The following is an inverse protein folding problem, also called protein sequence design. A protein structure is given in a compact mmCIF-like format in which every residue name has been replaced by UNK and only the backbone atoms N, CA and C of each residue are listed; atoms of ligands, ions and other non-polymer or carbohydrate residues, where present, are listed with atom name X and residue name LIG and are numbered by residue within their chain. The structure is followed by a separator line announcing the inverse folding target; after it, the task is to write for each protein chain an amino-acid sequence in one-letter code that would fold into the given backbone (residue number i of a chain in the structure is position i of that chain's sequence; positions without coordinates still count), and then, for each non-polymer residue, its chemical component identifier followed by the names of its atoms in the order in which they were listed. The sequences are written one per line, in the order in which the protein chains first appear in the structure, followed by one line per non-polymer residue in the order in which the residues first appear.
data_IF_397698548046
#
_entry.id   IF_397698548046
#
_cell.length_a   1.000
_cell.length_b   1.000
_cell.length_c   1.000
_cell.angle_alpha   90.00
_cell.angle_beta   90.00
_cell.angle_gamma   90.00
#
_symmetry.space_group_name_H-M   'P 1'
#
loop_
_entity.id
_entity.type
_entity.pdbx_description
1 polymer ?
#
# COMPACT_ATOMS: atom_id res chain seq x y z
N UNK A 1 13.69 -9.87 65.57
CA UNK A 1 13.69 -8.32 64.50
C UNK A 1 14.70 -8.56 63.44
N UNK A 2 14.70 -8.52 62.22
CA UNK A 2 15.62 -8.57 61.22
C UNK A 2 15.22 -9.82 60.16
N UNK A 3 14.42 -9.54 59.20
CA UNK A 3 14.14 -10.30 57.77
C UNK A 3 13.34 -9.58 56.91
N UNK A 4 12.99 -8.39 57.01
CA UNK A 4 11.99 -8.06 55.29
C UNK A 4 12.90 -6.72 55.01
N UNK A 5 14.07 -7.04 54.01
CA UNK A 5 14.67 -6.07 53.24
C UNK A 5 15.49 -7.05 51.94
N UNK A 6 14.51 -7.93 50.86
CA UNK A 6 15.71 -8.47 49.99
C UNK A 6 14.53 -8.87 48.91
N UNK A 7 13.73 -8.07 48.04
CA UNK A 7 12.97 -8.62 47.55
C UNK A 7 12.67 -7.32 46.90
N UNK A 8 13.36 -5.86 46.21
CA UNK A 8 12.84 -4.86 45.28
C UNK A 8 14.31 -5.09 44.62
N UNK A 9 14.61 -5.78 43.56
CA UNK A 9 15.99 -5.46 42.91
C UNK A 9 15.89 -6.64 41.83
N UNK A 10 14.67 -6.52 40.79
CA UNK A 10 14.60 -7.23 39.36
C UNK A 10 13.56 -6.84 38.19
N UNK A 11 13.50 -5.61 38.23
CA UNK A 11 12.84 -4.69 37.50
C UNK A 11 13.84 -3.80 36.44
N UNK A 12 14.70 -4.49 35.69
CA UNK A 12 15.25 -3.92 34.90
C UNK A 12 14.44 -3.94 33.31
N UNK A 13 13.77 -2.74 33.62
CA UNK A 13 13.39 -2.87 31.76
C UNK A 13 13.66 -3.22 31.02
N UNK A 14 13.33 -4.65 30.72
CA UNK A 14 13.92 -5.07 28.63
C UNK A 14 12.97 -4.42 28.06
N UNK A 15 14.00 -3.35 27.88
CA UNK A 15 13.46 -2.35 26.53
C UNK A 15 12.79 -3.75 25.63
N UNK A 16 11.26 -3.57 25.59
CA UNK A 16 10.95 -4.22 24.91
C UNK A 16 10.84 -4.00 23.62
N UNK A 17 11.75 -4.88 22.65
CA UNK A 17 12.26 -4.43 21.13
C UNK A 17 10.76 -4.27 20.40
N UNK A 18 11.16 -3.29 19.94
CA UNK A 18 10.44 -2.73 18.26
C UNK A 18 9.72 -3.58 17.73
N UNK A 19 8.41 -4.30 16.96
CA UNK A 19 8.13 -4.97 16.27
C UNK A 19 9.15 -4.68 14.69
N UNK A 20 9.46 -4.91 14.41
CA UNK A 20 9.84 -4.94 13.09
C UNK A 20 8.84 -4.96 11.89
N UNK A 21 8.83 -4.26 11.14
CA UNK A 21 7.95 -4.28 9.95
C UNK A 21 8.61 -3.67 8.95
N UNK A 22 8.35 -4.75 7.51
CA UNK A 22 8.88 -4.30 6.16
C UNK A 22 7.92 -3.70 5.73
N UNK A 23 8.04 -2.53 4.69
CA UNK A 23 7.66 -2.03 3.78
C UNK A 23 7.91 -2.09 1.81
N UNK A 24 7.01 -2.56 1.83
CA UNK A 24 7.15 -2.56 0.06
C UNK A 24 6.37 -1.22 -0.81
N UNK A 25 7.09 -0.22 -0.93
CA UNK A 25 6.67 0.76 -1.45
C UNK A 25 7.10 1.08 -3.02
N UNK A 26 6.70 2.16 -3.53
CA UNK A 26 7.13 2.98 -4.92
C UNK A 26 6.29 3.28 -6.07
N UNK A 27 6.56 3.32 -7.21
CA UNK A 27 5.58 3.97 -8.09
C UNK A 27 4.53 2.96 -8.49
N UNK A 28 3.42 3.55 -9.11
CA UNK A 28 2.49 2.59 -9.53
C UNK A 28 3.14 1.64 -11.10
N UNK A 29 3.11 0.66 -11.22
CA UNK A 29 3.21 -0.48 -12.33
C UNK A 29 4.40 -0.75 -11.85
N UNK A 30 5.48 -0.69 -10.65
CA UNK A 30 6.78 -1.19 -10.40
C UNK A 30 7.18 -2.75 -10.53
N UNK A 31 5.72 -3.22 -10.10
CA UNK A 31 5.93 -4.73 -9.73
C UNK A 31 6.15 -5.10 -8.13
N UNK A 32 5.69 -4.01 -7.34
CA UNK A 32 5.61 -4.03 -6.38
C UNK A 32 4.63 -5.13 -5.22
N UNK A 33 3.90 -5.89 -6.25
CA UNK A 33 2.80 -6.99 -6.04
C UNK A 33 3.50 -8.42 -6.41
N UNK A 34 3.79 -8.66 -7.23
CA UNK A 34 4.81 -9.87 -7.48
C UNK A 34 6.01 -9.61 -6.47
N UNK A 35 6.59 -9.11 -6.46
CA UNK A 35 7.88 -8.82 -5.33
C UNK A 35 7.46 -9.38 -3.88
N UNK A 36 5.86 -8.50 -3.67
CA UNK A 36 5.67 -9.10 -2.59
C UNK A 36 5.45 -10.24 -1.22
N UNK A 37 4.70 -11.15 -2.74
CA UNK A 37 3.96 -12.21 -2.69
C UNK A 37 5.51 -13.24 -2.81
N UNK A 38 6.41 -13.24 -3.50
CA UNK A 38 7.54 -13.94 -3.10
C UNK A 38 8.46 -13.67 -1.67
N UNK A 39 8.33 -12.63 -1.32
CA UNK A 39 9.11 -12.36 -0.56
C UNK A 39 8.20 -12.79 0.90
N UNK A 40 6.66 -12.85 1.11
CA UNK A 40 6.02 -13.09 1.61
C UNK A 40 6.01 -14.40 2.09
N UNK A 41 5.91 -15.33 1.37
CA UNK A 41 7.01 -16.49 1.02
C UNK A 41 7.82 -16.79 1.96
N UNK A 42 8.48 -16.50 1.12
CA UNK A 42 9.91 -16.65 1.96
C UNK A 42 10.12 -16.34 3.36
N UNK A 43 9.38 -15.50 4.00
CA UNK A 43 9.65 -14.80 5.42
C UNK A 43 8.43 -14.96 6.32
N UNK A 44 7.64 -15.75 5.91
CA UNK A 44 6.17 -16.32 6.79
C UNK A 44 5.68 -14.73 6.83
N UNK A 45 5.47 -14.21 6.09
CA UNK A 45 4.65 -12.77 5.86
C UNK A 45 3.10 -12.84 5.76
N UNK A 46 2.31 -11.73 6.63
CA UNK A 46 1.29 -11.21 5.93
C UNK A 46 1.34 -10.13 5.22
N UNK A 47 0.50 -9.38 4.26
CA UNK A 47 0.75 -8.52 4.00
C UNK A 47 -0.48 -7.42 4.30
N UNK A 48 -0.09 -6.51 3.89
CA UNK A 48 -1.26 -5.06 4.50
C UNK A 48 -0.92 -4.28 3.69
N UNK A 49 -2.11 -3.67 2.70
CA UNK A 49 -2.36 -3.11 1.56
C UNK A 49 -2.36 -1.82 1.96
N UNK A 50 -1.66 -0.66 1.30
CA UNK A 50 -1.63 0.42 1.65
C UNK A 50 -2.02 0.92 0.38
N UNK A 51 -2.78 0.91 0.25
CA UNK A 51 -3.54 1.90 -0.99
C UNK A 51 -5.21 2.30 -0.96
N UNK A 52 -5.16 3.65 -1.13
CA UNK A 52 -6.24 4.74 -0.84
C UNK A 52 -7.30 4.18 -1.40
N UNK A 53 -7.20 3.39 -2.48
CA UNK A 53 -8.31 2.70 -3.34
C UNK A 53 -8.90 1.41 -2.93
N UNK A 54 -7.75 0.25 -2.78
CA UNK A 54 -8.21 -0.85 -2.78
C UNK A 54 -9.18 -1.48 -1.14
N UNK A 55 -8.94 -0.47 -0.68
CA UNK A 55 -10.18 -0.19 0.80
C UNK A 55 -11.31 -0.42 0.73
N UNK A 56 -11.78 0.20 -0.52
CA UNK A 56 -13.02 0.23 -0.97
C UNK A 56 -13.56 -1.58 -1.39
N UNK A 57 -15.04 -1.84 -1.40
CA UNK A 57 -15.50 -3.08 -2.02
C UNK A 57 -15.82 -2.62 -3.47
N UNK A 58 -15.77 -3.59 -4.17
CA UNK A 58 -16.17 -3.47 -5.42
C UNK A 58 -15.19 -2.40 -6.27
N UNK A 59 -14.14 -1.94 -5.91
CA UNK A 59 -13.27 -1.28 -6.76
C UNK A 59 -11.62 -1.78 -7.76
N UNK A 60 -12.16 -2.98 -7.82
CA UNK A 60 -11.48 -4.07 -8.07
C UNK A 60 -10.46 -3.94 -9.46
N UNK A 61 -10.89 -3.72 -10.79
CA UNK A 61 -10.19 -3.92 -11.97
C UNK A 61 -9.64 -1.97 -11.88
N UNK A 62 -10.51 -1.39 -12.24
CA UNK A 62 -10.15 0.35 -11.74
C UNK A 62 -8.94 0.49 -10.64
N UNK A 63 -8.82 -0.20 -9.56
CA UNK A 63 -8.06 0.13 -8.34
C UNK A 63 -6.75 -1.13 -8.71
N UNK A 64 -6.66 -1.84 -9.64
CA UNK A 64 -5.57 -2.70 -10.03
C UNK A 64 -5.72 -3.82 -8.53
N UNK A 65 -6.39 -4.25 -7.82
CA UNK A 65 -6.77 -4.99 -6.47
C UNK A 65 -6.30 -6.24 -6.98
N UNK A 66 -5.31 -6.57 -5.72
CA UNK A 66 -4.89 -8.34 -6.07
C UNK A 66 -5.85 -9.03 -5.69
N UNK A 67 -6.00 -10.01 -6.86
CA UNK A 67 -6.99 -11.12 -7.09
C UNK A 67 -6.86 -12.43 -5.91
N UNK A 68 -7.65 -13.28 -5.70
CA UNK A 68 -7.11 -14.28 -4.84
C UNK A 68 -6.47 -15.67 -5.40
N UNK A 69 -6.62 -15.55 -7.09
CA UNK A 69 -5.58 -16.01 -7.10
C UNK A 69 -3.92 -15.66 -7.57
N UNK A 70 -4.04 -14.16 -7.39
CA UNK A 70 -2.68 -13.66 -7.28
C UNK A 70 -1.94 -13.48 -5.90
N UNK A 71 -3.29 -13.41 -5.17
CA UNK A 71 -2.52 -13.23 -3.82
C UNK A 71 -1.77 -15.38 -3.23
N UNK A 72 -1.82 -15.99 -4.11
CA UNK A 72 -1.25 -17.84 -4.24
C UNK A 72 -1.20 -18.02 -2.08
N UNK A 73 -2.44 -17.94 -1.42
CA UNK A 73 -2.32 -18.24 -0.45
C UNK A 73 -1.81 -17.33 0.26
N UNK A 74 -1.35 -16.06 0.45
CA UNK A 74 -0.89 -15.19 1.29
C UNK A 74 -1.73 -14.29 1.84
N UNK A 75 -1.88 -14.16 2.69
CA UNK A 75 -3.36 -13.40 4.07
C UNK A 75 -2.72 -12.22 3.54
N UNK A 76 -4.18 -11.82 2.88
CA UNK A 76 -3.90 -10.25 2.30
C UNK A 76 -5.20 -9.09 3.65
N UNK A 77 -4.77 -8.19 4.19
CA UNK A 77 -5.31 -7.35 5.30
C UNK A 77 -5.65 -5.50 4.62
N UNK A 78 -6.28 -5.02 4.98
CA UNK A 78 -6.67 -3.90 4.16
C UNK A 78 -7.52 -4.11 3.09
N UNK A 79 -8.17 -4.78 2.48
CA UNK A 79 -9.01 -4.55 1.17
C UNK A 79 -9.91 -4.66 1.89
N UNK A 80 -10.97 -3.96 1.00
CA UNK A 80 -12.34 -4.07 1.10
C UNK A 80 -13.15 -4.05 2.29
N UNK A 81 -12.57 -3.37 3.28
CA UNK A 81 -13.03 -2.85 4.33
C UNK A 81 -14.10 -1.50 4.19
N UNK A 82 -13.80 -0.68 3.36
CA UNK A 82 -15.09 -0.10 3.54
C UNK A 82 -16.53 0.25 1.93
N UNK A 83 -17.67 -0.07 2.52
CA UNK A 83 -18.81 -0.31 1.38
C UNK A 83 -18.92 1.43 0.77
N UNK A 84 -18.56 1.73 -0.72
CA UNK A 84 -18.42 2.76 -1.23
C UNK A 84 -19.46 3.25 -0.96
N UNK A 85 -20.65 3.15 -0.85
CA UNK A 85 -22.18 3.23 -1.35
C UNK A 85 -22.55 4.38 0.07
N UNK A 86 -21.76 4.36 1.32
CA UNK A 86 -21.81 5.33 2.61
C UNK A 86 -20.73 6.90 2.04
N UNK A 87 -20.18 6.55 0.69
CA UNK A 87 -20.03 8.09 0.12
C UNK A 87 -19.16 8.56 1.63
N UNK A 88 -18.41 7.95 2.47
CA UNK A 88 -17.37 8.10 3.59
C UNK A 88 -15.69 7.78 2.68
N UNK A 89 -14.99 8.99 2.91
CA UNK A 89 -13.31 9.11 2.61
C UNK A 89 -12.69 8.11 3.70
N UNK A 90 -12.34 7.18 3.06
CA UNK A 90 -10.95 6.65 4.14
C UNK A 90 -9.70 7.63 4.41
N UNK A 91 -9.61 7.92 6.17
CA UNK A 91 -8.38 8.75 5.51
C UNK A 91 -7.09 8.18 5.91
N UNK A 92 -6.09 8.68 6.43
CA UNK A 92 -4.80 8.46 6.56
C UNK A 92 -4.78 7.85 8.00
N UNK A 93 -5.47 8.69 9.11
CA UNK A 93 -5.75 8.57 10.38
C UNK A 93 -6.25 7.08 10.58
N UNK A 94 -7.87 7.18 9.87
CA UNK A 94 -8.32 5.15 9.86
C UNK A 94 -7.60 4.27 9.19
N UNK A 95 -6.29 4.35 8.18
CA UNK A 95 -5.83 3.43 7.55
C UNK A 95 -4.19 3.31 8.63
N UNK A 96 -3.88 4.08 9.67
CA UNK A 96 -2.79 4.08 10.69
C UNK A 96 -3.69 3.08 11.47
N UNK A 97 -4.66 3.55 12.27
CA UNK A 97 -5.48 2.74 13.12
C UNK A 97 -5.30 1.31 12.93
N UNK A 98 -5.98 0.68 11.77
CA UNK A 98 -6.12 0.06 11.31
C UNK A 98 -4.86 -0.72 10.82
N UNK A 99 -3.79 -0.41 10.45
CA UNK A 99 -2.76 -1.00 10.04
C UNK A 99 -1.97 -1.05 11.43
N UNK A 100 -2.16 -0.56 12.47
CA UNK A 100 -1.20 -0.63 13.53
C UNK A 100 -1.94 -2.13 14.26
N UNK A 101 -3.43 -1.99 14.47
CA UNK A 101 -4.36 -3.30 14.94
C UNK A 101 -3.77 -4.47 14.19
N UNK A 102 -3.66 -4.38 12.96
CA UNK A 102 -3.46 -5.68 11.83
C UNK A 102 -2.10 -6.17 12.01
N UNK A 103 -0.90 -5.01 12.17
CA UNK A 103 0.54 -5.09 12.53
C UNK A 103 0.79 -6.31 13.89
N UNK A 104 -0.10 -5.70 14.65
CA UNK A 104 -0.22 -6.58 15.93
C UNK A 104 -0.49 -7.44 16.47
N UNK A 105 -1.80 -8.26 15.35
CA UNK A 105 -2.57 -9.29 15.14
C UNK A 105 -1.15 -10.06 14.47
N UNK A 106 -0.99 -9.92 13.09
CA UNK A 106 0.07 -10.74 12.72
C UNK A 106 1.42 -10.71 13.46
N UNK A 107 1.84 -9.90 13.86
CA UNK A 107 3.39 -9.58 15.07
C UNK A 107 2.84 -10.84 16.07
N UNK A 108 1.33 -10.91 16.62
CA UNK A 108 1.20 -12.15 17.91
C UNK A 108 1.07 -13.17 17.21
N UNK A 109 1.13 -13.73 16.43
CA UNK A 109 0.99 -14.85 15.32
C UNK A 109 2.66 -15.37 14.62
N UNK A 110 3.28 -14.52 15.51
CA UNK A 110 4.79 -14.70 14.47
C UNK A 110 4.97 -14.76 13.39
N UNK A 111 4.29 -14.13 12.55
CA UNK A 111 4.68 -13.61 11.48
C UNK A 111 4.87 -12.44 10.53
N UNK A 112 5.58 -12.06 9.99
CA UNK A 112 5.73 -10.62 9.86
C UNK A 112 4.80 -9.69 8.77
N UNK A 113 4.86 -8.53 9.43
CA UNK A 113 3.77 -7.69 8.71
C UNK A 113 4.71 -7.32 7.64
N UNK A 114 4.08 -7.15 6.55
CA UNK A 114 5.14 -6.30 5.22
C UNK A 114 3.63 -5.53 4.88
N UNK A 115 3.80 -4.26 4.65
CA UNK A 115 3.18 -3.06 4.34
C UNK A 115 3.27 -3.08 2.43
N UNK A 116 2.42 -3.48 1.93
CA UNK A 116 2.73 -2.77 0.29
C UNK A 116 1.60 -2.21 -0.22
N UNK A 117 2.31 -1.17 -0.92
CA UNK A 117 1.11 -0.42 -1.47
C UNK A 117 1.94 1.27 -2.32
N UNK A 118 2.01 2.03 -3.04
CA UNK A 118 1.61 3.18 -3.89
C UNK A 118 1.03 4.35 -2.70
N UNK A 119 0.63 4.35 -1.98
CA UNK A 119 -0.11 5.80 -1.16
C UNK A 119 0.92 5.88 -0.26
N UNK A 120 2.18 6.96 -0.36
CA UNK A 120 2.85 6.92 0.29
C UNK A 120 3.13 8.04 1.87
N UNK A 121 1.40 8.60 1.77
CA UNK A 121 0.91 9.10 3.10
C UNK A 121 0.70 7.59 4.01
N UNK A 122 0.16 6.64 3.47
CA UNK A 122 -0.03 5.58 4.41
C UNK A 122 1.00 4.98 4.91
N UNK A 123 2.02 4.84 4.10
CA UNK A 123 2.92 4.16 4.69
C UNK A 123 4.01 4.83 5.32
N UNK A 124 3.87 6.21 5.38
CA UNK A 124 4.90 7.13 5.97
C UNK A 124 4.26 7.49 7.59
N UNK A 125 3.11 7.28 7.21
CA UNK A 125 2.28 7.80 8.59
C UNK A 125 2.50 6.47 9.87
N UNK A 126 2.49 5.43 9.69
CA UNK A 126 2.82 4.23 10.16
C UNK A 126 4.32 4.33 10.41
N UNK A 127 5.31 4.49 9.01
CA UNK A 127 7.05 4.39 9.67
C UNK A 127 7.17 4.96 10.71
N UNK A 128 6.50 6.40 10.64
CA UNK A 128 7.05 7.73 11.67
C UNK A 128 5.84 7.65 12.64
N UNK A 129 4.76 7.24 12.38
CA UNK A 129 3.95 7.00 13.62
C UNK A 129 3.82 8.29 13.54
N UNK A 130 2.71 8.69 12.96
CA UNK A 130 1.89 9.71 12.86
C UNK A 130 1.09 10.26 13.80
N UNK A 131 1.63 11.55 14.77
CA UNK A 131 0.67 12.40 15.78
C UNK A 131 -0.75 13.30 14.67
N UNK A 132 -1.93 13.20 15.18
CA UNK A 132 -2.78 13.76 14.53
C UNK A 132 -3.38 14.96 15.18
N UNK A 133 -3.29 16.09 14.37
CA UNK A 133 -3.51 17.29 15.66
C UNK A 133 -2.06 18.06 16.01
N UNK A 134 -2.15 18.04 17.29
CA UNK A 134 -1.30 18.64 17.94
C UNK A 134 -0.88 17.23 18.45
N UNK A 135 -1.02 16.66 18.42
CA UNK A 135 0.50 15.25 18.87
C UNK A 135 1.93 15.21 18.30
N UNK A 136 2.73 15.07 18.55
CA UNK A 136 3.53 14.80 17.96
C UNK A 136 3.89 13.68 17.66
N UNK A 137 4.58 13.19 16.04
CA UNK A 137 4.86 11.96 16.19
C UNK A 137 5.34 10.74 16.85
N UNK A 138 5.18 9.18 16.91
CA UNK A 138 5.80 8.41 17.64
C UNK A 138 5.25 7.40 17.27
N UNK A 139 7.29 7.16 16.39
CA UNK A 139 7.83 5.78 15.92
C UNK A 139 7.56 4.52 16.54
N UNK A 140 6.41 3.53 16.24
CA UNK A 140 6.02 2.30 17.32
C UNK A 140 7.11 1.26 16.53
N UNK A 141 7.72 0.89 15.63
CA UNK A 141 8.57 -0.16 14.65
C UNK A 141 9.79 0.30 14.37
N UNK A 142 10.31 -0.78 14.30
CA UNK A 142 11.43 -0.86 13.29
C UNK A 142 11.22 -1.41 12.24
N UNK A 143 11.66 -0.48 11.40
CA UNK A 143 11.16 -0.56 9.66
C UNK A 143 12.51 -0.53 8.55
N UNK A 144 12.16 -1.55 8.18
CA UNK A 144 13.01 -1.54 6.57
C UNK A 144 11.70 -1.25 5.31
N UNK A 145 11.94 -0.25 4.75
CA UNK A 145 11.42 0.44 3.81
C UNK A 145 12.17 -0.24 2.51
N UNK A 146 11.58 -0.82 1.65
CA UNK A 146 12.28 -1.16 -0.17
C UNK A 146 11.29 -0.64 -1.06
N UNK A 147 11.63 0.79 -1.84
CA UNK A 147 10.69 1.25 -2.46
C UNK A 147 11.50 1.07 -3.63
N UNK A 148 10.57 0.68 -4.89
CA UNK A 148 10.50 0.37 -5.55
C UNK A 148 10.31 2.05 -7.25
N UNK A 149 11.91 2.10 -7.67
CA UNK A 149 12.07 3.26 -8.55
C UNK A 149 12.52 3.19 -10.09
N UNK A 150 11.71 1.88 -10.51
CA UNK A 150 12.57 1.58 -11.95
C UNK A 150 12.13 3.04 -12.87
N UNK A 151 13.43 2.64 -13.87
CA UNK A 151 13.35 4.20 -14.86
C UNK A 151 11.81 4.26 -15.48
N UNK A 152 12.10 5.39 -16.18
CA UNK A 152 10.93 6.27 -16.77
C UNK A 152 10.22 5.31 -18.25
N UNK A 153 11.63 4.74 -18.96
CA UNK A 153 11.44 3.93 -20.22
C UNK A 153 11.22 2.55 -19.96
N UNK A 154 11.27 2.04 -18.59
CA UNK A 154 10.58 0.57 -18.17
C UNK A 154 8.99 0.77 -17.70
N UNK A 155 8.74 2.14 -17.04
CA UNK A 155 7.36 2.42 -16.49
C UNK A 155 6.37 2.71 -17.76
N UNK A 156 6.72 3.15 -18.97
CA UNK A 156 5.39 3.90 -19.71
C UNK A 156 5.14 3.01 -20.23
N UNK A 157 5.48 2.04 -21.17
CA UNK A 157 4.86 0.78 -21.99
C UNK A 157 4.28 0.05 -20.87
N UNK A 158 4.79 -0.36 -19.47
CA UNK A 158 3.36 -0.70 -18.85
C UNK A 158 2.41 -0.74 -18.23
N UNK A 159 2.17 0.91 -18.41
CA UNK A 159 1.36 1.62 -17.85
C UNK A 159 0.03 1.59 -19.25
N UNK A 160 0.27 1.79 -20.42
CA UNK A 160 -0.13 1.90 -21.49
C UNK A 160 -0.49 0.42 -21.74
N UNK A 161 0.12 -0.47 -21.77
CA UNK A 161 -0.62 -2.27 -21.87
C UNK A 161 -1.72 -2.22 -20.59
N UNK A 162 -0.94 -2.20 -19.05
CA UNK A 162 -2.02 -2.17 -17.86
C UNK A 162 -3.37 -1.85 -18.38
N UNK A 163 -3.63 -0.16 -18.98
CA UNK A 163 -4.71 0.35 -19.07
C UNK A 163 -5.51 -0.33 -20.22
N UNK A 164 -4.78 -0.75 -20.72
CA UNK A 164 -5.54 -1.52 -22.10
C UNK A 164 -6.60 -2.56 -21.92
N UNK A 165 -5.38 -3.26 -20.73
CA UNK A 165 -5.60 -4.76 -20.17
C UNK A 165 -7.16 -4.69 -19.32
N UNK A 166 -6.54 -3.42 -18.19
CA UNK A 166 -7.55 -3.19 -17.56
C UNK A 166 -9.06 -2.97 -18.06
N UNK A 167 -9.60 -1.69 -18.98
CA UNK A 167 -10.79 -1.62 -20.05
C UNK A 167 -10.96 -2.66 -20.94
N UNK A 168 -9.98 -3.84 -20.95
CA UNK A 168 -10.53 -5.15 -22.07
C UNK A 168 -11.19 -6.17 -20.73
N UNK A 169 -10.75 -6.06 -19.32
CA UNK A 169 -11.00 -6.71 -18.55
C UNK A 169 -12.05 -6.26 -17.62
N UNK A 170 -13.01 -5.43 -18.27
CA UNK A 170 -14.61 -4.81 -17.58
C UNK A 170 -14.21 -3.30 -16.52
N UNK A 171 -13.46 -2.52 -16.67
CA UNK A 171 -13.46 -1.40 -15.85
C UNK A 171 -14.73 -0.66 -16.72
N UNK A 172 -14.93 -0.73 -17.25
CA UNK A 172 -16.48 0.20 -17.21
C UNK A 172 -17.39 -0.72 -16.86
N UNK A 173 -17.67 -1.46 -17.01
CA UNK A 173 -18.36 -2.70 -16.51
C UNK A 173 -18.46 -2.58 -14.50
N UNK A 174 -17.37 -2.82 -14.09
CA UNK A 174 -17.25 -2.54 -12.83
C UNK A 174 -17.68 -1.12 -12.46
N UNK A 175 -17.49 0.22 -12.99
CA UNK A 175 -17.33 1.54 -12.71
C UNK A 175 -19.52 1.11 -13.15
N UNK A 176 -20.56 0.99 -14.14
CA UNK A 176 -21.39 0.83 -14.13
C UNK A 176 -22.45 0.37 -13.08
N UNK A 177 -21.66 -1.32 -12.51
CA UNK A 177 -22.07 -2.06 -11.22
C UNK A 177 -22.18 -0.80 -10.14
N UNK A 178 -20.76 -0.50 -9.82
CA UNK A 178 -20.81 0.89 -8.63
C UNK A 178 -21.75 1.64 -8.67
N UNK A 179 -22.48 2.05 -9.69
CA UNK A 179 -23.52 3.25 -10.22
C UNK A 179 -24.65 2.11 -9.62
N UNK A 180 -24.80 1.63 -10.22
CA UNK A 180 -26.04 0.88 -10.16
C UNK A 180 -26.33 0.31 -8.65
N UNK A 181 -25.56 0.01 -8.02
CA UNK A 181 -25.55 -0.28 -6.65
C UNK A 181 -25.82 0.52 -5.67
N UNK A 182 -26.12 2.01 -6.35
CA UNK A 182 -25.86 3.29 -5.51
C UNK A 182 -24.83 3.93 -4.81
N UNK A 183 -23.56 3.94 -5.32
CA UNK A 183 -22.27 4.59 -5.51
C UNK A 183 -22.65 5.88 -5.75
N UNK A 184 -22.83 7.37 -5.07
CA UNK A 184 -22.65 8.54 -5.47
C UNK A 184 -21.22 8.87 -6.97
N UNK A 185 -22.39 9.30 -8.43
CA UNK A 185 -20.89 9.45 -9.50
C UNK A 185 -19.92 10.62 -8.60
N UNK A 186 -20.54 11.16 -7.87
CA UNK A 186 -19.52 12.54 -7.18
C UNK A 186 -18.71 12.04 -6.39
N UNK A 187 -18.42 10.77 -5.85
CA UNK A 187 -17.45 10.39 -4.84
C UNK A 187 -16.56 9.20 -5.63
N UNK A 188 -17.01 8.93 -6.82
CA UNK A 188 -16.03 8.02 -7.36
C UNK A 188 -15.39 9.41 -8.30
N UNK A 189 -15.84 10.07 -8.62
CA UNK A 189 -15.27 11.81 -9.74
C UNK A 189 -14.06 12.13 -8.51
N UNK A 190 -14.01 12.21 -7.37
CA UNK A 190 -13.51 12.79 -6.52
C UNK A 190 -12.29 11.17 -5.64
N UNK A 191 -12.36 10.21 -6.12
CA UNK A 191 -11.53 8.96 -6.07
C UNK A 191 -10.38 9.31 -6.72
N UNK A 192 -10.59 9.83 -7.97
CA UNK A 192 -9.76 10.50 -9.50
C UNK A 192 -9.16 9.70 -10.47
N UNK A 193 -8.19 10.00 -11.09
CA UNK A 193 -7.43 8.90 -12.05
C UNK A 193 -8.89 8.03 -12.67
N UNK A 194 -8.88 6.87 -12.61
CA UNK A 194 -9.42 5.62 -13.44
C UNK A 194 -10.42 6.20 -13.11
N UNK A 195 -11.65 5.97 -12.23
CA UNK A 195 -12.99 6.16 -11.91
C UNK A 195 -13.21 7.61 -12.38
N UNK A 196 -12.80 8.65 -12.29
CA UNK A 196 -13.42 10.00 -12.90
C UNK A 196 -13.26 9.65 -14.10
N UNK A 197 -12.34 9.48 -14.88
CA UNK A 197 -12.22 9.29 -16.11
C UNK A 197 -13.44 8.08 -16.67
N UNK A 198 -13.49 7.05 -16.09
CA UNK A 198 -15.04 5.92 -16.18
C UNK A 198 -15.66 6.28 -16.67
N UNK A 199 -16.51 7.74 -15.17
CA UNK A 199 -17.45 8.49 -15.28
C UNK A 199 -17.78 9.52 -15.94
N UNK A 200 -16.80 9.96 -16.56
CA UNK A 200 -16.79 11.21 -17.97
C UNK A 200 -17.36 10.22 -18.94
N UNK A 201 -16.46 8.90 -19.21
CA UNK A 201 -16.86 8.26 -20.02
C UNK A 201 -18.45 7.71 -20.83
N UNK A 202 -18.59 7.24 -19.26
CA UNK A 202 -19.91 6.72 -19.45
C UNK A 202 -21.08 7.65 -19.40
N UNK A 203 -20.97 8.70 -19.04
CA UNK A 203 -21.53 9.62 -19.30
C UNK A 203 -21.67 10.83 -20.85
N UNK A 204 -20.93 9.80 -21.39
CA UNK A 204 -20.51 10.45 -22.74
C UNK A 204 -19.78 12.05 -23.11
N UNK A 205 -19.35 12.52 -21.79
CA UNK A 205 -18.22 13.38 -21.91
C UNK A 205 -17.09 13.63 -22.95
N UNK A 206 -16.28 12.29 -22.95
CA UNK A 206 -15.24 11.59 -23.64
C UNK A 206 -15.54 10.59 -24.60
N UNK A 207 -14.73 10.51 -25.79
CA UNK A 207 -14.70 9.52 -26.67
C UNK A 207 -13.50 8.79 -26.17
N UNK A 208 -13.53 7.45 -26.45
CA UNK A 208 -12.67 6.46 -26.19
C UNK A 208 -11.05 6.95 -26.51
N UNK A 209 -11.03 7.36 -27.41
CA UNK A 209 -9.41 7.80 -27.96
C UNK A 209 -9.59 8.85 -26.81
N UNK A 210 -10.10 9.83 -26.63
CA UNK A 210 -9.86 10.61 -25.69
C UNK A 210 -9.26 10.10 -24.39
N UNK A 211 -10.14 8.94 -23.87
CA UNK A 211 -10.34 8.33 -22.14
C UNK A 211 -8.97 7.83 -22.38
N UNK A 212 -8.59 6.82 -23.74
CA UNK A 212 -7.11 6.42 -23.24
C UNK A 212 -6.03 7.19 -22.95
N UNK A 213 -6.12 8.35 -23.67
CA UNK A 213 -5.01 9.50 -23.53
C UNK A 213 -4.66 10.13 -22.22
N UNK A 214 -6.46 10.54 -22.05
CA UNK A 214 -6.06 11.07 -20.81
C UNK A 214 -6.05 10.24 -19.55
N UNK A 215 -6.24 9.14 -19.72
CA UNK A 215 -5.72 8.19 -18.45
C UNK A 215 -4.26 7.96 -18.78
N UNK A 216 -3.49 7.82 -19.76
CA UNK A 216 -2.83 7.36 -19.95
C UNK A 216 -1.32 8.72 -18.92
N UNK A 217 -2.16 10.19 -20.01
CA UNK A 217 -0.65 11.32 -19.36
C UNK A 217 -1.46 11.06 -17.89
N UNK A 218 -2.58 10.76 -17.44
CA UNK A 218 -3.05 11.47 -15.41
C UNK A 218 -2.13 9.84 -14.63
N UNK A 219 -2.18 8.75 -15.38
CA UNK A 219 -1.41 8.19 -14.39
C UNK A 219 0.35 8.71 -14.79
N UNK A 220 0.76 9.13 -16.15
CA UNK A 220 2.58 9.28 -15.73
C UNK A 220 2.63 10.53 -14.75
N UNK A 221 1.81 11.23 -14.60
CA UNK A 221 1.22 12.63 -13.77
C UNK A 221 1.59 11.91 -12.29
N UNK A 222 0.52 11.04 -12.27
CA UNK A 222 0.42 10.76 -10.82
C UNK A 222 1.58 9.69 -10.29
N UNK A 223 2.39 9.02 -11.48
CA UNK A 223 3.79 8.64 -11.54
C UNK A 223 4.83 9.33 -10.91
N UNK A 224 4.92 10.29 -11.22
CA UNK A 224 5.67 11.71 -11.44
C UNK A 224 5.70 12.25 -9.95
N UNK A 225 4.14 12.36 -9.61
CA UNK A 225 4.13 12.56 -8.37
C UNK A 225 4.17 11.74 -7.00
N UNK A 226 4.60 10.36 -7.29
CA UNK A 226 4.61 9.22 -6.50
C UNK A 226 6.26 9.42 -6.50
N UNK A 227 7.16 9.76 -7.56
CA UNK A 227 8.57 10.01 -7.84
C UNK A 227 9.30 10.99 -7.00
N UNK A 228 8.88 11.87 -6.53
CA UNK A 228 8.89 12.78 -6.32
C UNK A 228 8.50 12.94 -4.47
N UNK A 229 7.91 12.45 -4.08
CA UNK A 229 6.92 12.13 -2.97
C UNK A 229 8.26 10.61 -2.10
N UNK A 230 8.64 10.28 -2.94
CA UNK A 230 9.59 8.64 -2.24
C UNK A 230 10.73 9.55 -2.13
N UNK A 231 11.60 10.39 -2.77
CA UNK A 231 12.89 11.19 -3.01
C UNK A 231 12.97 11.67 -1.53
N UNK A 232 11.91 11.72 -0.73
CA UNK A 232 12.12 12.50 0.05
C UNK A 232 11.58 11.52 1.23
N UNK A 233 11.60 10.46 0.93
CA UNK A 233 11.61 8.98 2.52
C UNK A 233 12.61 8.91 3.32
N UNK A 234 12.80 8.83 4.64
CA UNK A 234 13.87 9.04 5.53
C UNK A 234 15.15 7.75 5.40
N UNK A 235 15.94 8.23 4.86
CA UNK A 235 17.36 7.34 4.21
C UNK A 235 17.90 6.23 5.68
N UNK A 236 17.45 6.97 6.70
CA UNK A 236 17.83 5.70 7.52
C UNK A 236 17.37 4.31 7.68
N UNK A 237 16.29 4.31 7.36
CA UNK A 237 15.65 2.72 6.84
C UNK A 237 15.08 2.36 5.08
N UNK A 238 14.38 3.33 4.56
CA UNK A 238 14.64 3.40 2.67
C UNK A 238 15.85 3.06 1.91
N UNK A 239 15.33 1.58 1.46
CA UNK A 239 16.44 1.29 0.40
C UNK A 239 16.01 1.78 -1.12
N UNK A 240 16.09 1.97 -2.08
CA UNK A 240 15.89 2.12 -3.46
C UNK A 240 16.40 1.06 -4.45
N UNK A 241 15.31 0.47 -5.13
CA UNK A 241 15.42 -0.39 -5.84
C UNK A 241 15.44 0.04 -7.55
N UNK A 242 16.01 0.45 -8.78
CA UNK A 242 15.55 0.84 -9.81
C UNK A 242 15.80 -0.37 -11.14
N UNK A 243 16.54 -1.33 -10.44
CA UNK A 243 16.58 -2.72 -11.94
C UNK A 243 15.72 -3.61 -11.40
N UNK A 244 14.47 -3.66 -12.42
CA UNK A 244 13.69 -4.89 -11.81
C UNK A 244 14.11 -6.05 -11.63
N UNK A 245 15.57 -6.49 -12.59
CA UNK A 245 16.04 -7.65 -12.80
C UNK A 245 16.57 -8.30 -11.09
N UNK A 246 17.38 -7.74 -10.48
CA UNK A 246 17.79 -7.47 -9.05
C UNK A 246 16.78 -7.45 -7.80
N UNK A 247 15.50 -7.20 -8.08
CA UNK A 247 14.66 -7.13 -7.02
C UNK A 247 14.44 -7.86 -5.74
N UNK A 248 14.04 -8.80 -6.54
CA UNK A 248 13.78 -10.27 -5.37
C UNK A 248 15.65 -10.76 -4.32
N UNK A 249 16.27 -10.60 -5.24
CA UNK A 249 17.68 -10.57 -5.02
C UNK A 249 18.15 -9.93 -3.65
N UNK A 250 17.83 -8.93 -3.95
CA UNK A 250 18.43 -7.88 -3.14
C UNK A 250 17.28 -7.49 -1.97
N UNK A 251 16.18 -7.26 -2.20
CA UNK A 251 15.16 -7.07 -0.87
C UNK A 251 15.14 -8.32 -0.12
N UNK A 252 15.23 -9.82 -0.61
CA UNK A 252 15.83 -11.01 0.05
C UNK A 252 16.49 -10.72 1.00
N UNK A 253 18.33 -9.99 0.57
CA UNK A 253 19.08 -10.27 1.92
C UNK A 253 18.84 -8.72 2.40
N UNK A 254 18.05 -8.00 2.12
CA UNK A 254 17.80 -6.57 2.85
C UNK A 254 16.71 -7.31 3.72
N UNK A 255 16.21 -8.13 3.72
CA UNK A 255 14.84 -8.77 5.05
C UNK A 255 15.79 -9.40 5.62
N UNK A 256 16.62 -10.25 5.24
CA UNK A 256 17.36 -11.19 6.46
C UNK A 256 18.17 -11.11 6.88
N UNK A 257 18.67 -9.70 6.49
CA UNK A 257 20.04 -8.79 7.58
C UNK A 257 19.12 -7.95 8.40
N UNK A 258 17.72 -7.12 8.28
CA UNK A 258 17.12 -6.56 8.76
C UNK A 258 16.39 -7.71 10.00
N UNK A 259 16.01 -8.15 9.53
CA UNK A 259 15.16 -9.90 10.82
C UNK A 259 16.13 -10.58 12.20
N UNK A 260 17.51 -10.14 11.03
CA UNK A 260 18.37 -11.13 12.17
C UNK A 260 19.44 -10.50 12.88
N UNK A 261 19.19 -9.13 13.18
CA UNK A 261 19.54 -7.71 14.01
C UNK A 261 18.29 -7.78 14.97
#
# INVERSE_FOLDING_TARGET
MAKICLLRLFWLGVAKMKTKIVIISGITASGKTALSIELAKQFNAEIISADSRQVYQGLDIGSAKITPAEMQGIPHHCLDIIDPTQNTLYSVGDFQRDAYTTIDQISARGKVPMLVGGTGLYTRSVAEGYGFGDEPNNPRYEVLQICLMPPKNLIAPKVEQRNKERVANGMFEETRDLLARGVPSGFLYKLGLEYRLNVRYLQGEIDLPTYYNELYHQTMQFIKRQRTWYRKENPAYTHYLTDPSTYLATATQLIQQFLVK
#
